data_IF_921411015127
#
_entry.id   IF_921411015127
#
_cell.length_a   1.000
_cell.length_b   1.000
_cell.length_c   1.000
_cell.angle_alpha   90.00
_cell.angle_beta   90.00
_cell.angle_gamma   90.00
#
_symmetry.space_group_name_H-M   'P 1'
#
loop_
_entity.id
_entity.type
_entity.pdbx_description
1 polymer ?
#
# COMPACT_ATOMS: atom_id res chain seq x y z
N UNK A 1 20.84 -13.49 -9.47
CA UNK A 1 19.23 -13.00 -9.78
C UNK A 1 18.72 -12.37 -8.89
N UNK A 2 18.00 -11.18 -9.17
CA UNK A 2 17.17 -10.17 -8.30
C UNK A 2 15.69 -10.31 -8.42
N UNK A 3 14.87 -9.82 -7.65
CA UNK A 3 13.62 -9.32 -7.70
C UNK A 3 13.27 -8.24 -8.59
N UNK A 4 12.96 -8.00 -9.46
CA UNK A 4 12.39 -7.32 -10.59
C UNK A 4 11.58 -6.43 -10.34
N UNK A 5 10.90 -6.85 -9.33
CA UNK A 5 9.50 -5.89 -9.02
C UNK A 5 9.11 -5.91 -7.05
N UNK A 6 9.01 -5.23 -6.44
CA UNK A 6 8.99 -4.64 -5.23
C UNK A 6 7.37 -4.46 -4.87
N UNK A 7 6.30 -5.00 -4.27
CA UNK A 7 5.17 -4.58 -3.89
C UNK A 7 5.70 -4.30 -1.49
N UNK A 8 5.57 -2.97 -1.57
CA UNK A 8 5.33 -2.69 -0.38
C UNK A 8 4.07 -2.24 0.01
N UNK A 9 3.53 -3.17 1.26
CA UNK A 9 2.46 -2.26 1.99
C UNK A 9 2.55 -1.67 3.14
N UNK A 10 2.46 -0.79 3.18
CA UNK A 10 2.43 0.01 4.46
C UNK A 10 1.27 -0.11 5.64
N UNK A 11 1.94 -0.60 6.96
CA UNK A 11 1.18 -1.06 7.72
C UNK A 11 2.22 -1.11 9.16
N UNK A 12 1.31 -1.15 10.74
CA UNK A 12 2.00 -1.18 11.93
C UNK A 12 1.99 -2.69 12.34
N UNK A 13 3.36 -3.67 12.54
CA UNK A 13 2.72 -4.83 13.34
C UNK A 13 2.12 -4.72 14.75
N UNK A 14 2.21 -5.73 14.98
CA UNK A 14 1.26 -6.38 16.35
C UNK A 14 -0.44 -6.44 16.25
N UNK A 15 -0.79 -7.10 16.80
CA UNK A 15 -2.12 -7.76 16.78
C UNK A 15 -3.17 -6.24 17.14
N UNK A 16 -2.99 -5.80 18.04
CA UNK A 16 -3.63 -4.65 18.01
C UNK A 16 -3.31 -4.03 16.80
N UNK A 17 -2.73 -3.62 15.74
CA UNK A 17 -3.38 -2.70 14.90
C UNK A 17 -4.04 -3.88 13.16
N UNK A 18 -3.99 -5.05 13.84
CA UNK A 18 -4.85 -5.81 13.11
C UNK A 18 -5.97 -5.23 12.60
N UNK A 19 -6.48 -5.31 11.08
CA UNK A 19 -7.71 -4.65 10.69
C UNK A 19 -8.00 -2.93 10.82
N UNK A 20 -6.93 -2.59 11.50
CA UNK A 20 -6.83 -1.02 11.67
C UNK A 20 -6.90 -0.03 10.03
N UNK A 21 -7.32 0.84 9.82
CA UNK A 21 -7.53 1.35 8.78
C UNK A 21 -5.76 2.00 8.11
N UNK A 22 -4.84 2.01 9.17
CA UNK A 22 -3.97 2.60 8.53
C UNK A 22 -2.95 0.76 8.26
N UNK A 23 -3.15 -0.10 8.33
CA UNK A 23 -3.11 -1.44 7.83
C UNK A 23 -3.88 -1.79 6.55
N UNK A 24 -4.50 -1.01 5.52
CA UNK A 24 -4.90 -0.75 4.74
C UNK A 24 -4.20 -2.21 3.34
N UNK A 25 -2.90 -0.96 3.49
CA UNK A 25 -1.55 -1.29 2.83
C UNK A 25 -1.19 -3.13 3.12
N UNK A 26 -1.31 -3.63 4.05
CA UNK A 26 -0.98 -4.90 4.84
C UNK A 26 -2.27 -5.67 4.22
N UNK A 27 -3.58 -5.29 4.57
CA UNK A 27 -4.74 -6.39 4.05
C UNK A 27 -5.04 -6.53 2.31
N UNK A 28 -4.71 -5.82 1.85
CA UNK A 28 -4.13 -6.01 0.21
C UNK A 28 -3.51 -6.88 -0.09
N UNK A 29 -2.45 -6.72 0.66
CA UNK A 29 -0.97 -7.58 0.39
C UNK A 29 -1.33 -9.11 0.71
N UNK A 30 -2.26 -9.38 1.90
CA UNK A 30 -2.29 -10.52 2.39
C UNK A 30 -3.83 -10.85 1.44
N UNK A 31 -4.47 -10.52 1.26
CA UNK A 31 -5.32 -11.16 -0.21
C UNK A 31 -4.46 -11.55 -1.16
N UNK A 32 -3.78 -11.09 -1.65
CA UNK A 32 -3.01 -10.89 -2.90
C UNK A 32 -2.02 -12.47 -2.81
N UNK A 33 -1.21 -12.35 -1.70
CA UNK A 33 -0.75 -13.50 -1.46
C UNK A 33 -1.56 -14.65 -1.03
N UNK A 34 -2.66 -14.82 -0.56
CA UNK A 34 -3.75 -15.39 -0.22
C UNK A 34 -3.72 -16.26 -1.73
N UNK A 35 -4.53 -15.50 -2.98
CA UNK A 35 -4.85 -15.60 -4.27
C UNK A 35 -3.44 -16.19 -5.44
N UNK A 36 -2.85 -15.99 -4.38
CA UNK A 36 -1.17 -16.74 -5.41
C UNK A 36 -0.72 -17.82 -4.83
N UNK A 37 -1.42 -17.82 -3.63
CA UNK A 37 -0.89 -19.60 -3.30
C UNK A 37 0.39 -19.28 -2.64
N UNK A 38 0.41 -18.12 -1.83
CA UNK A 38 1.43 -17.90 -1.34
C UNK A 38 1.62 -17.33 0.06
N UNK A 39 2.79 -17.58 0.82
CA UNK A 39 2.64 -17.26 2.78
C UNK A 39 3.65 -16.17 3.02
N UNK A 40 3.28 -15.35 3.78
CA UNK A 40 4.13 -14.38 4.07
C UNK A 40 5.28 -15.57 5.42
N UNK A 41 6.22 -14.95 5.45
CA UNK A 41 7.77 -15.64 6.00
C UNK A 41 8.24 -14.61 6.94
N UNK A 42 8.81 -14.77 7.74
CA UNK A 42 9.77 -13.62 8.54
C UNK A 42 10.85 -13.53 7.40
N UNK A 43 11.48 -12.32 6.86
CA UNK A 43 12.55 -11.96 6.05
C UNK A 43 13.89 -12.81 7.09
N UNK A 44 14.06 -13.83 6.48
CA UNK A 44 15.80 -14.15 7.09
C UNK A 44 16.80 -14.03 6.36
N UNK A 45 18.13 -13.62 6.91
CA UNK A 45 19.02 -13.52 6.05
C UNK A 45 19.84 -15.08 5.07
N UNK A 46 19.70 -15.09 4.27
CA UNK A 46 20.73 -15.91 3.45
C UNK A 46 22.01 -15.72 3.64
N UNK A 47 22.75 -16.16 4.52
CA UNK A 47 24.03 -15.65 4.79
C UNK A 47 25.21 -15.98 3.70
N UNK A 48 24.87 -17.47 3.38
CA UNK A 48 25.64 -18.51 2.65
C UNK A 48 25.92 -18.48 0.84
N UNK A 49 24.84 -18.42 0.03
CA UNK A 49 24.86 -18.32 -1.53
C UNK A 49 25.53 -17.30 -2.25
N UNK A 50 25.58 -15.86 -1.41
CA UNK A 50 26.16 -14.87 -2.02
C UNK A 50 25.82 -13.99 -3.18
N UNK A 51 24.25 -14.05 -2.98
CA UNK A 51 23.37 -13.66 -4.03
C UNK A 51 22.58 -12.50 -3.34
N UNK A 52 22.53 -12.27 -2.21
CA UNK A 52 21.53 -11.18 -1.30
C UNK A 52 22.30 -10.70 -0.15
N UNK A 53 22.98 -10.37 -0.05
CA UNK A 53 23.56 -9.26 1.01
C UNK A 53 22.55 -7.97 1.07
N UNK A 54 21.88 -8.15 2.66
CA UNK A 54 21.73 -7.07 3.50
C UNK A 54 22.00 -6.78 4.38
N UNK A 55 23.38 -5.57 4.04
CA UNK A 55 23.31 -4.57 5.33
C UNK A 55 23.00 -4.07 6.27
N UNK A 56 22.67 -5.02 7.23
CA UNK A 56 21.98 -4.56 8.00
C UNK A 56 20.16 -5.24 8.51
N UNK A 57 19.65 -4.90 9.89
CA UNK A 57 18.75 -5.66 10.20
C UNK A 57 17.33 -5.22 9.56
N UNK A 58 16.56 -6.25 8.12
CA UNK A 58 15.68 -5.08 7.87
C UNK A 58 14.62 -6.59 8.81
N UNK A 59 13.75 -6.00 9.07
CA UNK A 59 12.81 -6.07 9.93
C UNK A 59 11.21 -6.45 8.70
N UNK A 60 10.98 -7.42 8.01
CA UNK A 60 10.08 -7.52 7.65
C UNK A 60 9.39 -8.68 7.50
N UNK A 61 8.10 -9.60 7.02
CA UNK A 61 7.27 -10.28 6.26
C UNK A 61 7.39 -10.24 4.99
N UNK A 62 7.73 -11.31 4.40
CA UNK A 62 7.91 -11.44 3.09
C UNK A 62 7.48 -12.51 2.06
N UNK A 63 6.85 -12.49 1.03
CA UNK A 63 6.38 -13.49 0.15
C UNK A 63 7.07 -13.77 -1.01
N UNK A 64 8.17 -14.49 -1.69
CA UNK A 64 8.76 -14.72 -2.77
C UNK A 64 7.68 -15.24 -4.08
N UNK A 65 7.73 -14.39 -4.87
CA UNK A 65 6.99 -15.19 -5.98
C UNK A 65 7.31 -14.64 -7.64
N UNK A 66 6.83 -15.42 -8.46
CA UNK A 66 7.41 -15.60 -10.17
C UNK A 66 6.31 -15.30 -11.06
N UNK A 67 6.27 -14.34 -12.10
CA UNK A 67 5.33 -13.79 -12.89
C UNK A 67 5.51 -13.69 -14.08
N UNK A 68 5.51 -14.34 -15.05
CA UNK A 68 5.73 -14.17 -16.30
C UNK A 68 7.24 -14.20 -17.01
N UNK A 69 7.54 -15.15 -15.91
CA UNK A 69 9.34 -15.07 -15.77
C UNK A 69 9.88 -14.22 -15.07
N UNK A 70 9.63 -12.91 -14.10
CA UNK A 70 9.56 -12.16 -13.38
C UNK A 70 10.01 -12.73 -11.96
N UNK A 71 10.56 -12.64 -11.28
CA UNK A 71 10.36 -12.10 -9.77
C UNK A 71 10.01 -11.06 -9.25
N UNK A 72 9.25 -11.59 -8.26
CA UNK A 72 8.57 -10.21 -7.42
C UNK A 72 8.88 -11.04 -5.61
N UNK A 73 8.70 -9.47 -4.98
CA UNK A 73 8.29 -10.12 -3.68
C UNK A 73 7.35 -8.78 -3.26
N UNK A 74 6.57 -9.47 -2.32
CA UNK A 74 5.44 -8.64 -1.27
C UNK A 74 6.19 -8.51 0.03
N UNK A 75 5.71 -7.49 -0.15
CA UNK A 75 6.37 -6.73 1.99
C UNK A 75 5.70 -6.24 3.07
N UNK A 76 5.84 -6.45 4.22
CA UNK A 76 5.16 -6.21 5.09
C UNK A 76 6.23 -5.63 5.86
N UNK A 77 6.57 -4.26 6.51
CA UNK A 77 7.50 -4.12 7.01
C UNK A 77 7.30 -4.51 8.65
N UNK A 78 7.81 -5.08 9.33
CA UNK A 78 7.84 -5.49 10.60
C UNK A 78 8.42 -4.11 11.70
N UNK A 79 8.08 -2.79 10.86
CA UNK A 79 8.65 -1.74 11.43
C UNK A 79 7.05 -0.96 11.82
N UNK A 80 7.33 0.51 12.92
CA UNK A 80 6.42 1.22 12.88
C UNK A 80 6.17 1.90 11.36
N UNK A 81 5.22 2.53 10.96
CA UNK A 81 4.49 3.11 9.86
C UNK A 81 5.48 4.20 9.16
N UNK A 82 6.02 4.64 10.42
CA UNK A 82 6.87 5.90 10.42
C UNK A 82 8.74 5.68 9.88
N UNK A 83 8.62 4.51 9.89
CA UNK A 83 10.31 3.95 9.53
C UNK A 83 10.22 2.68 8.61
N UNK A 84 8.89 2.81 7.44
CA UNK A 84 8.75 2.05 6.89
C UNK A 84 10.01 2.16 5.42
N UNK A 85 10.77 3.19 5.76
CA UNK A 85 12.09 3.35 4.65
C UNK A 85 12.82 2.49 4.83
N UNK A 86 13.57 2.81 6.38
CA UNK A 86 14.27 1.47 6.78
C UNK A 86 14.29 0.22 6.54
N UNK A 87 12.72 0.04 5.77
CA UNK A 87 12.58 -1.55 5.26
C UNK A 87 12.40 -1.35 3.60
N UNK A 88 11.79 -0.72 3.26
CA UNK A 88 12.09 0.29 1.86
C UNK A 88 13.14 0.40 1.03
N UNK A 89 14.20 0.88 1.42
CA UNK A 89 15.89 1.38 1.13
C UNK A 89 16.88 -0.05 0.86
N UNK A 90 16.95 -0.54 1.87
CA UNK A 90 17.73 -1.88 1.97
C UNK A 90 17.41 -2.70 1.13
N UNK A 91 16.34 -2.75 1.10
CA UNK A 91 15.29 -4.06 0.06
C UNK A 91 15.60 -3.65 -1.46
N UNK A 92 15.50 -2.09 -1.94
CA UNK A 92 15.55 -1.69 -3.15
C UNK A 92 17.35 -1.83 -3.92
N UNK A 93 18.07 -1.89 -2.97
CA UNK A 93 19.76 -1.83 -2.69
C UNK A 93 20.14 -3.02 -2.96
N UNK A 94 19.49 -4.19 -2.30
CA UNK A 94 19.59 -5.59 -2.95
C UNK A 94 18.59 -5.97 -3.58
N UNK A 95 18.38 -5.39 -4.21
CA UNK A 95 17.34 -5.70 -5.91
C UNK A 95 18.70 -4.83 -6.61
N UNK A 96 19.39 -4.00 -6.44
CA UNK A 96 19.83 -3.72 -7.34
C UNK A 96 18.85 -2.92 -8.74
N UNK A 97 17.86 -2.33 -8.26
CA UNK A 97 16.63 -1.58 -8.66
C UNK A 97 16.61 -0.29 -8.87
N UNK A 98 15.92 0.08 -9.63
CA UNK A 98 15.53 1.57 -9.60
C UNK A 98 14.28 1.62 -9.02
N UNK A 99 13.80 3.02 -8.39
CA UNK A 99 12.25 3.40 -7.49
C UNK A 99 11.08 2.83 -8.45
N UNK A 100 11.46 3.05 -9.50
CA UNK A 100 9.57 2.78 -10.22
C UNK A 100 9.26 1.38 -10.47
N UNK A 101 10.50 0.69 -9.67
CA UNK A 101 10.63 -1.23 -9.79
C UNK A 101 9.78 -1.44 -7.99
N UNK A 102 9.29 -0.49 -7.30
CA UNK A 102 8.92 0.12 -5.64
C UNK A 102 7.58 0.28 -6.24
N UNK A 103 6.36 -0.83 -5.88
CA UNK A 103 5.17 -0.28 -6.00
C UNK A 103 4.46 -0.08 -4.39
N UNK A 104 4.28 0.88 -3.71
CA UNK A 104 3.70 1.51 -2.56
C UNK A 104 2.11 1.01 -2.55
N UNK A 105 1.75 0.29 -1.39
CA UNK A 105 0.61 0.12 -0.95
C UNK A 105 -0.26 1.10 -0.24
N UNK A 106 -0.46 2.08 0.22
CA UNK A 106 -1.17 2.51 1.19
C UNK A 106 -2.09 3.56 1.28
N UNK A 107 -2.65 3.71 2.84
CA UNK A 107 -3.81 4.60 3.25
C UNK A 107 -4.27 5.38 2.93
N UNK A 108 -5.07 5.92 2.09
CA UNK A 108 -5.54 7.41 1.98
C UNK A 108 -6.91 8.48 2.80
N UNK A 109 -6.06 9.13 3.39
CA UNK A 109 -7.59 9.92 4.90
C UNK A 109 -8.25 10.67 3.71
N UNK A 110 -7.49 11.31 2.76
CA UNK A 110 -8.11 12.26 1.64
C UNK A 110 -9.05 11.20 0.26
N UNK A 111 -9.36 10.29 0.30
CA UNK A 111 -9.82 9.84 -0.45
C UNK A 111 -10.63 8.45 0.06
N UNK A 112 -12.43 8.76 -0.47
CA UNK A 112 -13.33 8.43 0.46
C UNK A 112 -13.63 6.21 0.32
N UNK A 113 -13.53 5.80 0.84
CA UNK A 113 -13.73 4.53 1.05
C UNK A 113 -14.44 3.53 0.13
N UNK A 114 -13.47 2.86 -0.39
CA UNK A 114 -14.39 2.43 -1.82
C UNK A 114 -13.62 2.73 -3.14
N UNK A 115 -12.54 3.90 -3.37
CA UNK A 115 -11.57 4.31 -3.56
C UNK A 115 -10.77 3.73 -3.96
N UNK A 116 -9.67 4.27 -5.55
CA UNK A 116 -8.19 3.82 -5.27
C UNK A 116 -7.81 4.89 -6.04
N UNK A 117 -6.67 5.13 -5.65
CA UNK A 117 -6.02 6.13 -6.56
C UNK A 117 -4.04 5.63 -6.80
N UNK A 118 -4.14 5.47 -8.18
CA UNK A 118 -2.64 5.07 -8.69
C UNK A 118 -1.91 6.71 -8.93
N UNK A 119 -0.46 6.67 -8.64
CA UNK A 119 0.27 7.52 -8.89
C UNK A 119 1.77 7.04 -9.37
N UNK A 120 2.34 7.15 -10.28
CA UNK A 120 3.71 6.67 -10.70
C UNK A 120 4.93 7.55 -9.71
N UNK A 121 4.47 8.39 -9.30
CA UNK A 121 5.23 9.54 -8.23
C UNK A 121 4.60 10.32 -7.50
N UNK A 122 5.25 10.91 -6.98
CA UNK A 122 4.76 12.34 -5.71
C UNK A 122 5.02 12.58 -4.47
N UNK A 123 4.18 13.46 -4.03
CA UNK A 123 4.85 13.68 -2.43
C UNK A 123 4.17 13.12 -1.72
N UNK A 124 4.57 12.53 -0.40
CA UNK A 124 4.18 12.20 0.68
C UNK A 124 2.79 12.50 1.26
N UNK A 125 2.41 13.90 0.69
CA UNK A 125 0.96 14.11 1.31
C UNK A 125 0.36 14.09 2.47
N UNK A 126 1.37 14.47 3.71
CA UNK A 126 1.50 14.31 5.00
C UNK A 126 1.44 12.42 5.60
N UNK A 127 1.44 11.64 4.62
CA UNK A 127 1.61 10.07 5.08
C UNK A 127 2.78 10.03 5.47
N UNK A 128 3.18 9.25 7.33
CA UNK A 128 4.32 9.45 7.40
C UNK A 128 5.14 8.39 6.60
N UNK A 129 4.40 7.58 6.49
CA UNK A 129 5.37 6.23 6.28
C UNK A 129 5.73 6.24 4.28
N UNK A 130 5.26 7.62 3.52
CA UNK A 130 5.52 7.14 2.73
C UNK A 130 6.60 8.53 2.62
N UNK A 131 6.76 9.53 3.66
CA UNK A 131 7.73 10.18 3.69
C UNK A 131 9.05 9.81 4.37
N UNK A 132 9.08 8.83 4.96
CA UNK A 132 10.15 8.00 5.64
C UNK A 132 10.72 7.05 4.27
N UNK A 133 9.72 6.41 3.55
CA UNK A 133 10.47 5.64 2.36
C UNK A 133 11.30 7.42 1.36
N UNK A 134 10.41 8.56 1.12
CA UNK A 134 11.32 9.34 -0.20
C UNK A 134 12.78 9.32 1.19
N UNK A 135 12.45 9.91 2.18
CA UNK A 135 13.86 10.27 2.98
C UNK A 135 15.14 9.10 2.92
N UNK A 136 14.48 7.75 3.11
CA UNK A 136 15.32 6.78 3.25
C UNK A 136 15.80 6.32 1.70
N UNK A 137 15.02 6.84 0.55
CA UNK A 137 15.40 6.24 -1.23
C UNK A 137 16.11 7.21 -1.55
N UNK A 138 16.06 8.92 -1.04
CA UNK A 138 16.31 9.93 -1.75
C UNK A 138 15.50 10.60 -2.96
N UNK A 139 14.24 9.86 -2.61
CA UNK A 139 13.39 10.07 -4.14
C UNK A 139 11.73 9.59 -3.82
N UNK A 140 10.75 10.47 -4.73
CA UNK A 140 9.26 10.34 -4.91
C UNK A 140 9.21 9.89 -6.47
N UNK A 141 10.46 9.41 -6.91
CA UNK A 141 10.07 8.68 -8.00
C UNK A 141 9.92 7.42 -8.18
N UNK A 142 8.56 6.88 -6.87
CA UNK A 142 8.09 5.62 -6.68
C UNK A 142 6.67 4.98 -7.27
N UNK A 143 6.16 4.83 -7.69
CA UNK A 143 4.45 3.98 -8.26
C UNK A 143 4.12 4.04 -6.47
N UNK A 144 3.11 4.39 -6.19
CA UNK A 144 2.11 4.39 -5.19
C UNK A 144 0.26 4.08 -5.61
N UNK A 145 -0.24 2.72 -4.95
CA UNK A 145 -1.50 2.79 -4.88
C UNK A 145 -2.26 3.29 -3.76
N UNK A 146 -2.60 4.64 -3.25
CA UNK A 146 -3.76 4.74 -2.69
C UNK A 146 -4.84 4.36 -2.28
N UNK A 147 -5.27 3.81 -1.12
CA UNK A 147 -6.59 3.37 -0.60
C UNK A 147 -7.26 3.89 0.08
N UNK A 148 -8.14 4.53 -0.43
CA UNK A 148 -9.12 5.54 0.21
C UNK A 148 -9.55 4.59 1.76
N UNK A 149 -9.68 5.52 2.95
CA UNK A 149 -10.20 5.01 4.04
C UNK A 149 -10.62 6.54 4.97
N UNK A 150 -11.03 7.23 4.15
CA UNK A 150 -11.86 8.38 4.36
C UNK A 150 -13.50 7.83 4.41
N UNK A 151 -14.64 8.42 5.07
CA UNK A 151 -16.04 8.00 5.00
C UNK A 151 -16.68 7.49 3.64
N UNK A 152 -17.33 7.02 3.72
CA UNK A 152 -17.96 6.43 2.44
C UNK A 152 -18.71 7.74 2.23
N UNK A 153 -18.29 7.83 0.26
CA UNK A 153 -19.07 8.88 -0.18
C UNK A 153 -20.61 9.22 0.06
N UNK A 154 -21.80 7.74 0.52
CA UNK A 154 -23.04 8.54 0.81
C UNK A 154 -23.11 9.56 2.16
N UNK A 155 -22.06 9.21 3.12
CA UNK A 155 -22.39 9.88 4.06
C UNK A 155 -21.60 11.23 4.23
N UNK A 156 -21.14 12.18 3.24
CA UNK A 156 -20.66 13.32 2.68
C UNK A 156 -21.70 14.08 2.19
N UNK A 157 -23.20 14.27 3.31
CA UNK A 157 -24.27 15.59 2.91
C UNK A 157 -23.94 16.83 1.86
N UNK A 158 -22.91 17.16 1.57
CA UNK A 158 -22.70 18.17 1.02
C UNK A 158 -21.75 17.63 -0.36
N UNK A 159 -22.10 17.28 -1.78
CA UNK A 159 -21.78 17.05 -3.05
C UNK A 159 -20.45 17.85 -3.15
N UNK A 160 -19.67 18.23 -2.48
CA UNK A 160 -18.24 18.80 -2.52
C UNK A 160 -17.59 17.73 -2.82
N UNK A 161 -16.91 17.74 -4.09
CA UNK A 161 -15.47 16.83 -4.14
C UNK A 161 -14.28 17.31 -2.95
N UNK A 162 -13.75 16.48 -1.89
CA UNK A 162 -12.74 16.62 -1.39
C UNK A 162 -11.27 17.18 -2.32
N UNK A 163 -11.57 18.23 -1.78
CA UNK A 163 -10.48 19.34 -2.14
C UNK A 163 -8.81 18.86 -2.08
N UNK A 164 -8.28 18.63 -3.28
CA UNK A 164 -6.94 17.81 -2.72
C UNK A 164 -6.18 19.17 -2.53
N UNK A 165 -5.61 18.62 -0.97
CA UNK A 165 -5.43 19.84 0.14
C UNK A 165 -4.96 18.96 1.19
N UNK A 166 -3.99 19.33 2.41
CA UNK A 166 -3.62 18.97 3.56
C UNK A 166 -5.22 18.58 4.43
N UNK A 167 -6.16 18.37 4.16
CA UNK A 167 -7.31 18.27 5.15
C UNK A 167 -7.74 17.08 4.88
N UNK A 168 -7.89 16.39 6.20
CA UNK A 168 -8.28 15.37 6.42
C UNK A 168 -10.00 14.94 5.87
N UNK A 169 -10.60 14.16 6.34
CA UNK A 169 -11.95 14.28 6.53
C UNK A 169 -12.72 15.17 6.61
N UNK A 170 -14.22 15.54 5.94
CA UNK A 170 -14.66 16.96 6.02
C UNK A 170 -15.18 16.96 7.75
N UNK A 171 -14.77 17.99 8.41
CA UNK A 171 -15.11 18.37 9.68
C UNK A 171 -14.72 17.35 10.86
N UNK A 172 -13.31 16.56 10.42
CA UNK A 172 -12.46 16.16 11.13
C UNK A 172 -10.93 16.91 11.39
N UNK A 173 -11.05 17.32 12.86
CA UNK A 173 -9.61 18.22 13.13
C UNK A 173 -8.79 17.47 12.99
N UNK A 174 -7.51 17.64 12.08
CA UNK A 174 -6.00 17.64 11.88
C UNK A 174 -5.37 16.45 13.45
N UNK A 175 -5.68 17.12 15.18
CA UNK A 175 -5.37 16.19 16.67
C UNK A 175 -6.42 14.66 15.94
N UNK A 176 -7.32 14.50 15.69
CA UNK A 176 -8.55 13.40 15.77
C UNK A 176 -7.46 12.00 14.28
N UNK A 177 -6.98 12.31 13.19
CA UNK A 177 -6.10 11.58 12.16
C UNK A 177 -5.61 10.53 12.69
N UNK A 178 -4.48 10.26 14.10
CA UNK A 178 -3.99 9.36 14.34
C UNK A 178 -5.18 8.34 14.96
N UNK A 179 -5.64 8.85 15.45
CA UNK A 179 -7.08 8.10 15.99
C UNK A 179 -7.90 7.47 15.38
N UNK A 180 -8.95 7.89 14.29
CA UNK A 180 -9.26 7.32 12.90
C UNK A 180 -7.95 6.60 12.47
N UNK A 181 -6.83 6.46 12.13
CA UNK A 181 -6.24 6.13 11.14
C UNK A 181 -6.07 4.55 12.15
N UNK A 182 -5.85 4.67 13.20
CA UNK A 182 -5.76 3.31 14.20
C UNK A 182 -6.89 2.78 14.78
N UNK A 183 -8.14 3.04 14.15
CA UNK A 183 -9.45 2.33 14.53
C UNK A 183 -10.00 1.36 13.51
N UNK A 184 -10.25 0.21 13.82
CA UNK A 184 -10.75 -0.65 12.88
C UNK A 184 -11.88 0.06 12.04
N UNK A 185 -11.63 -0.61 11.26
CA UNK A 185 -12.84 -0.41 9.85
C UNK A 185 -14.46 -0.99 10.54
N UNK A 186 -15.27 0.04 10.13
CA UNK A 186 -16.82 -0.16 10.84
C UNK A 186 -17.26 -1.93 10.25
N UNK A 187 -18.41 -2.56 10.96
CA UNK A 187 -19.17 -3.26 10.25
C UNK A 187 -19.40 -2.96 8.94
N UNK A 188 -20.34 -1.97 8.74
CA UNK A 188 -20.98 -1.63 7.41
C UNK A 188 -20.20 -0.76 6.74
N UNK A 189 -18.71 -0.73 6.75
CA UNK A 189 -17.74 -0.51 6.07
C UNK A 189 -16.70 -2.19 5.34
N UNK A 190 -17.29 -2.53 5.78
CA UNK A 190 -16.70 -3.99 5.66
C UNK A 190 -16.60 -4.36 4.34
N UNK A 191 -17.74 -4.44 3.93
CA UNK A 191 -18.75 -4.62 2.35
C UNK A 191 -17.28 -4.47 1.80
N UNK A 192 -17.54 -2.39 1.48
CA UNK A 192 -17.09 -2.22 0.74
C UNK A 192 -15.14 -2.33 0.49
N UNK A 193 -14.61 -2.21 1.85
CA UNK A 193 -13.46 -3.02 1.75
C UNK A 193 -13.43 -4.03 1.30
N UNK A 194 -13.63 -5.20 1.73
CA UNK A 194 -13.32 -6.08 0.65
C UNK A 194 -13.38 -6.20 -1.05
N UNK A 195 -14.57 -5.07 -2.03
CA UNK A 195 -14.49 -4.93 -2.51
C UNK A 195 -13.34 -4.24 -3.22
N UNK A 196 -12.99 -3.41 -2.32
CA UNK A 196 -11.47 -2.31 -2.92
C UNK A 196 -10.28 -2.77 -2.89
N UNK A 197 -9.83 -4.04 -1.76
CA UNK A 197 -9.03 -4.91 -1.41
C UNK A 197 -8.52 -5.69 -2.21
N UNK A 198 -9.89 -6.23 -3.19
CA UNK A 198 -9.56 -6.83 -4.51
C UNK A 198 -9.35 -6.63 -5.62
N UNK A 199 -10.04 -5.30 -5.83
CA UNK A 199 -9.29 -4.34 -6.84
C UNK A 199 -8.33 -3.96 -6.69
N UNK A 200 -7.54 -3.63 -5.57
CA UNK A 200 -6.06 -2.98 -5.60
C UNK A 200 -5.34 -4.36 -5.51
N UNK A 201 -5.44 -5.56 -5.33
CA UNK A 201 -4.78 -6.86 -5.49
C UNK A 201 -4.37 -6.90 -7.24
N UNK A 202 -5.75 -6.73 -7.72
CA UNK A 202 -6.23 -7.00 -9.22
C UNK A 202 -5.09 -5.93 -10.19
N UNK A 203 -5.46 -4.38 -9.39
CA UNK A 203 -4.06 -3.95 -10.02
C UNK A 203 -2.74 -3.88 -9.65
N UNK A 204 -2.22 -4.67 -8.71
CA UNK A 204 -1.06 -4.88 -8.03
C UNK A 204 -0.88 -6.39 -9.10
N UNK A 205 -1.69 -7.05 -9.34
CA UNK A 205 -1.46 -8.20 -9.84
C UNK A 205 -1.24 -7.96 -11.71
N UNK A 206 -1.64 -7.07 -12.24
CA UNK A 206 -1.44 -6.50 -13.35
C UNK A 206 -0.50 -6.09 -14.01
N UNK A 207 0.15 -5.25 -12.65
CA UNK A 207 1.68 -4.48 -12.79
C UNK A 207 2.55 -5.64 -12.55
N UNK A 208 2.48 -6.51 -11.80
CA UNK A 208 3.61 -7.66 -11.73
C UNK A 208 3.07 -8.62 -13.11
N UNK A 209 2.42 -8.84 -14.05
CA UNK A 209 2.08 -9.35 -15.00
C UNK A 209 2.86 -8.38 -16.32
N UNK A 210 3.23 -7.15 -15.81
CA UNK A 210 3.86 -6.73 -17.07
C UNK A 210 2.97 -4.72 -17.39
N UNK A 211 1.49 -4.80 -17.28
CA UNK A 211 1.24 -3.59 -17.09
C UNK A 211 1.96 -2.81 -16.85
N UNK A 212 1.69 -1.20 -17.51
CA UNK A 212 2.34 -0.15 -17.40
C UNK A 212 1.99 0.80 -16.89
N UNK A 213 2.01 1.88 -16.06
CA UNK A 213 1.10 3.19 -15.24
C UNK A 213 0.29 3.46 -15.97
N UNK A 214 0.36 3.87 -17.14
CA UNK A 214 -0.58 4.64 -18.08
C UNK A 214 -2.02 3.78 -18.07
N UNK A 215 -2.00 2.31 -18.64
CA UNK A 215 -3.24 1.90 -18.57
C UNK A 215 -3.56 1.34 -16.85
N UNK A 216 -2.82 0.92 -16.25
CA UNK A 216 -3.42 0.72 -14.90
C UNK A 216 -3.93 2.03 -13.94
N UNK A 217 -3.67 3.53 -14.45
CA UNK A 217 -4.25 4.68 -14.27
C UNK A 217 -5.98 4.94 -14.66
N UNK A 218 -5.30 4.84 -16.11
CA UNK A 218 -6.65 4.60 -16.89
C UNK A 218 -8.22 3.78 -16.17
N UNK A 219 -7.20 2.54 -15.95
CA UNK A 219 -8.13 1.72 -15.18
C UNK A 219 -8.97 1.71 -13.97
N UNK A 220 -8.42 1.92 -13.12
CA UNK A 220 -8.34 2.12 -11.42
C UNK A 220 -8.72 3.24 -10.98
N UNK A 221 -7.99 4.41 -11.44
CA UNK A 221 -8.46 5.63 -11.18
C UNK A 221 -9.81 6.55 -11.18
N UNK A 222 -10.84 5.54 -12.19
CA UNK A 222 -11.59 5.83 -12.55
C UNK A 222 -13.25 5.49 -11.64
N UNK A 223 -12.74 4.03 -11.09
CA UNK A 223 -13.86 3.19 -10.73
C UNK A 223 -14.01 3.51 -9.05
N UNK A 224 -15.44 3.63 -8.43
CA UNK A 224 -15.78 3.70 -7.61
C UNK A 224 -16.01 2.36 -6.91
N UNK A 225 -15.61 1.88 -5.45
CA UNK A 225 -16.78 0.41 -5.21
C UNK A 225 -17.11 1.26 -4.24
N UNK A 226 -17.82 2.49 -4.04
CA UNK A 226 -18.85 2.87 -2.72
C UNK A 226 -20.41 2.12 -2.62
N UNK A 227 -20.98 2.28 -1.93
CA UNK A 227 -22.17 1.49 -1.78
C UNK A 227 -22.81 1.42 -3.22
N UNK A 228 -23.50 0.16 -3.49
CA UNK A 228 -24.42 0.69 -5.23
C UNK A 228 -25.94 1.37 -4.58
N UNK A 229 -26.26 2.33 -5.20
CA UNK A 229 -27.84 2.39 -4.40
C UNK A 229 -28.64 1.54 -4.68
N UNK A 230 -29.32 1.10 -3.51
CA UNK A 230 -30.11 -0.13 -3.21
C UNK A 230 -31.28 0.00 -5.26
N UNK A 231 -31.30 -1.22 -5.33
CA UNK A 231 -31.81 -1.04 -7.21
C UNK A 231 -33.29 -1.63 -6.66
#
# INVERSE_FOLDING_TARGET
MGWHRIVLGIGNPGPEYDGTRHNAGFLVLDHLAERLGLSFTRLERHADDGSRVFSGKVKAQVCEGRRKGREFLLVKPQTYVNLSGDVAAPLMRAAGRTPDSLFVVVDDLNLPLGRIRIRPSGSAGGHNGLKSIQERLGSDAYPRLRLGIGPLATQSRSGAQPRAGNGGPEGMHPANWSGFVLAPFLPEEREVLGRVVVRAADCIQQWLDGANFETLMGTYNSLDEGPKPDA
#
